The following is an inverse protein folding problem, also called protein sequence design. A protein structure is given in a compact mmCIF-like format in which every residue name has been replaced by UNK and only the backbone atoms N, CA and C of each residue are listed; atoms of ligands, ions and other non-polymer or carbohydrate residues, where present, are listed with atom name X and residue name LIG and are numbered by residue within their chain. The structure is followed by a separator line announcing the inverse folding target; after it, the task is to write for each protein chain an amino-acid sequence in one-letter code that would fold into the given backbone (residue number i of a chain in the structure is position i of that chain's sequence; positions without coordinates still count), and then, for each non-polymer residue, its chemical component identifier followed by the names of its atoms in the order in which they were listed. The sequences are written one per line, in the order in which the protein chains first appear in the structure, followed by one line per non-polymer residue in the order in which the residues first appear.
data_IF_297830836296
#
_entry.id   IF_297830836296
#
_cell.length_a   1.000
_cell.length_b   1.000
_cell.length_c   1.000
_cell.angle_alpha   90.00
_cell.angle_beta   90.00
_cell.angle_gamma   90.00
#
_symmetry.space_group_name_H-M   'P 1'
#
loop_
_entity.id
_entity.type
_entity.pdbx_description
1 polymer ?
#
# COMPACT_ATOMS: atom_id res chain seq x y z
N UNK A 1 -13.93 -8.54 -10.80
CA UNK A 1 -15.37 -7.06 -11.72
C UNK A 1 -14.23 -6.49 -11.71
N UNK A 2 -14.67 -5.46 -13.33
CA UNK A 2 -13.71 -4.34 -13.20
C UNK A 2 -14.29 -3.38 -12.36
N UNK A 3 -13.31 -2.29 -12.56
CA UNK A 3 -13.44 -0.76 -11.99
C UNK A 3 -15.02 -0.09 -12.42
N UNK A 4 -15.17 0.48 -11.55
CA UNK A 4 -16.22 1.56 -11.74
C UNK A 4 -15.29 3.19 -12.90
N UNK A 5 -16.53 3.54 -13.39
CA UNK A 5 -15.75 4.71 -14.14
C UNK A 5 -15.51 5.92 -12.97
N UNK A 6 -14.41 6.13 -13.51
CA UNK A 6 -14.17 7.62 -12.44
C UNK A 6 -14.85 8.54 -11.86
N UNK A 7 -15.80 9.08 -13.03
CA UNK A 7 -16.80 10.14 -12.58
C UNK A 7 -18.07 9.29 -11.56
N UNK A 8 -18.51 7.78 -11.61
CA UNK A 8 -19.19 7.18 -10.47
C UNK A 8 -18.48 7.25 -9.10
N UNK A 9 -17.35 7.14 -9.39
CA UNK A 9 -16.75 6.52 -7.36
C UNK A 9 -16.05 7.62 -6.68
N UNK A 10 -15.69 8.92 -7.57
CA UNK A 10 -14.88 9.81 -7.19
C UNK A 10 -15.24 10.46 -5.94
N UNK A 11 -16.48 10.90 -5.55
CA UNK A 11 -16.73 11.13 -4.31
C UNK A 11 -16.77 10.56 -3.61
N UNK A 12 -16.82 8.77 -3.40
CA UNK A 12 -16.04 8.04 -2.42
C UNK A 12 -14.86 7.84 -2.14
N UNK A 13 -13.79 8.07 -3.51
CA UNK A 13 -12.58 8.15 -3.51
C UNK A 13 -12.20 9.42 -2.60
N UNK A 14 -12.89 10.34 -2.80
CA UNK A 14 -12.23 11.86 -1.88
C UNK A 14 -12.48 11.40 -0.46
N UNK A 15 -13.81 10.89 -0.39
CA UNK A 15 -14.18 10.71 0.98
C UNK A 15 -13.65 10.19 2.21
N UNK A 16 -12.99 8.50 1.26
CA UNK A 16 -12.62 8.15 2.19
C UNK A 16 -10.80 8.55 2.07
N UNK A 17 -10.50 9.13 1.07
CA UNK A 17 -8.91 9.87 1.18
C UNK A 17 -9.15 10.86 2.74
N UNK A 18 -9.87 11.67 2.81
CA UNK A 18 -10.10 13.00 3.50
C UNK A 18 -9.64 11.53 5.19
N UNK A 19 -10.49 10.62 4.93
CA UNK A 19 -10.78 9.98 6.04
C UNK A 19 -8.91 9.61 6.74
N UNK A 20 -8.26 9.31 5.49
CA UNK A 20 -7.11 8.47 5.85
C UNK A 20 -6.31 9.95 6.05
N UNK A 21 -6.42 11.15 5.22
CA UNK A 21 -5.43 11.76 5.40
C UNK A 21 -5.59 12.45 6.76
N UNK A 22 -6.56 12.49 7.34
CA UNK A 22 -7.08 13.33 8.76
C UNK A 22 -6.46 11.98 10.12
N UNK A 23 -6.75 10.57 9.97
CA UNK A 23 -6.00 9.63 10.42
C UNK A 23 -4.43 9.91 10.33
N UNK A 24 -3.58 9.65 9.21
CA UNK A 24 -2.17 10.05 9.19
C UNK A 24 -1.63 11.21 9.93
N UNK A 25 -2.57 12.16 9.85
CA UNK A 25 -2.08 13.49 10.48
C UNK A 25 -2.23 13.32 11.96
N UNK A 26 -3.51 12.33 12.66
CA UNK A 26 -3.37 12.43 13.90
C UNK A 26 -1.97 11.24 14.72
N UNK A 27 -1.29 10.32 13.86
CA UNK A 27 0.09 10.03 13.68
C UNK A 27 1.10 10.81 13.49
N UNK A 28 1.01 12.19 12.74
CA UNK A 28 1.95 12.92 12.74
C UNK A 28 3.10 12.28 11.95
N UNK A 29 2.50 11.52 10.56
CA UNK A 29 2.60 10.81 8.92
C UNK A 29 2.72 12.72 8.08
N UNK A 30 4.32 12.93 7.61
CA UNK A 30 4.18 13.72 6.60
C UNK A 30 3.97 13.38 5.17
N UNK A 31 2.28 12.91 4.71
CA UNK A 31 1.91 12.91 3.70
C UNK A 31 2.26 13.61 2.34
N UNK A 32 2.71 12.76 1.39
CA UNK A 32 3.04 13.92 0.20
C UNK A 32 1.50 13.61 -0.22
N UNK A 33 0.35 14.34 -0.29
CA UNK A 33 -1.03 14.03 -0.53
C UNK A 33 -1.26 13.90 -2.14
N UNK A 34 -1.87 12.52 -2.59
CA UNK A 34 -2.46 12.06 -3.72
C UNK A 34 -3.62 13.19 -3.76
N UNK A 35 -4.03 13.32 -5.31
CA UNK A 35 -5.64 13.69 -5.53
C UNK A 35 -6.40 12.44 -5.65
N UNK A 36 -7.57 12.33 -5.88
CA UNK A 36 -8.76 11.64 -5.90
C UNK A 36 -8.15 10.95 -7.48
N UNK A 37 -8.61 11.33 -8.52
CA UNK A 37 -7.52 10.71 -9.42
C UNK A 37 -6.38 10.48 -10.08
N UNK A 38 -5.49 10.77 -9.11
CA UNK A 38 -4.33 10.02 -8.99
C UNK A 38 -4.42 9.06 -8.35
N UNK A 39 -5.11 8.40 -7.04
CA UNK A 39 -5.33 7.34 -6.55
C UNK A 39 -6.24 6.53 -7.50
N UNK A 40 -6.86 6.97 -8.13
CA UNK A 40 -7.84 5.97 -9.15
C UNK A 40 -7.07 5.67 -10.13
N UNK A 41 -6.07 6.44 -10.77
CA UNK A 41 -5.40 5.83 -11.92
C UNK A 41 -4.15 4.61 -11.50
N UNK A 42 -3.40 5.16 -10.15
CA UNK A 42 -3.19 4.15 -9.52
C UNK A 42 -3.41 2.64 -9.27
N UNK A 43 -5.08 2.41 -8.89
CA UNK A 43 -5.42 1.27 -8.63
C UNK A 43 -5.67 0.36 -9.30
N UNK A 44 -5.84 1.56 -10.99
CA UNK A 44 -6.41 0.42 -11.93
C UNK A 44 -5.33 0.42 -13.05
N UNK A 45 -4.42 1.26 -12.62
CA UNK A 45 -3.06 0.95 -13.63
C UNK A 45 -3.14 -0.60 -13.49
N UNK A 46 -2.20 -0.30 -15.21
CA UNK A 46 -1.39 -1.67 -15.44
C UNK A 46 -0.23 -2.27 -14.00
N UNK A 47 -0.46 -3.59 -14.05
CA UNK A 47 0.94 -3.63 -13.02
C UNK A 47 1.22 -5.19 -13.51
N UNK A 48 2.60 -4.95 -13.12
CA UNK A 48 4.03 -6.10 -13.13
C UNK A 48 3.72 -7.59 -12.66
N UNK A 49 2.95 -7.59 -11.42
CA UNK A 49 2.52 -8.79 -10.77
C UNK A 49 0.39 -8.65 -11.17
N UNK A 50 0.83 -9.90 -11.47
CA UNK A 50 -0.76 -10.80 -11.01
C UNK A 50 -1.33 -10.45 -9.48
N UNK A 51 -2.23 -9.09 -9.33
CA UNK A 51 -2.80 -9.25 -8.19
C UNK A 51 -4.06 -9.96 -8.40
N UNK A 52 -4.44 -10.85 -7.29
CA UNK A 52 -6.13 -11.23 -6.99
C UNK A 52 -6.73 -10.05 -6.10
N UNK A 53 -6.17 -9.17 -5.94
CA UNK A 53 -6.73 -8.13 -5.15
C UNK A 53 -7.03 -6.77 -6.29
N UNK A 54 -8.74 -6.70 -6.11
CA UNK A 54 -9.05 -6.00 -7.05
C UNK A 54 -9.46 -4.04 -6.54
N UNK A 55 -9.97 -3.42 -7.83
CA UNK A 55 -10.10 -2.35 -7.28
C UNK A 55 -11.15 -1.96 -5.72
N UNK A 56 -12.16 -2.72 -6.01
CA UNK A 56 -13.16 -2.77 -4.74
C UNK A 56 -12.38 -3.58 -3.35
N UNK A 57 -11.55 -4.00 -3.33
CA UNK A 57 -11.27 -4.96 -1.84
C UNK A 57 -10.29 -3.79 -1.25
N UNK A 58 -9.37 -3.00 -2.47
CA UNK A 58 -8.59 -1.44 -1.84
C UNK A 58 -9.54 -0.38 -1.25
N UNK A 59 -10.69 -0.62 -2.04
CA UNK A 59 -11.83 0.40 -1.54
C UNK A 59 -12.87 0.09 -0.32
N UNK A 60 -12.58 -0.85 -0.29
CA UNK A 60 -13.58 -1.91 1.20
C UNK A 60 -13.19 -2.17 2.18
N UNK A 61 -11.29 -2.24 2.18
CA UNK A 61 -10.54 -2.52 3.31
C UNK A 61 -9.86 -0.88 3.54
N UNK A 62 -9.49 -0.83 4.99
CA UNK A 62 -9.07 0.32 5.68
C UNK A 62 -7.82 0.25 5.12
N UNK A 63 -7.17 -1.05 6.02
CA UNK A 63 -5.77 -1.54 5.62
C UNK A 63 -5.21 -0.68 4.41
N UNK A 64 -5.97 -1.67 3.45
CA UNK A 64 -5.43 -1.78 2.28
C UNK A 64 -5.48 -0.24 0.98
N UNK A 65 -6.16 0.57 1.71
CA UNK A 65 -6.44 1.84 1.34
C UNK A 65 -5.25 2.74 2.07
N UNK A 66 -5.40 2.47 2.98
CA UNK A 66 -3.82 3.42 4.06
C UNK A 66 -2.39 2.80 3.02
N UNK A 67 -2.50 1.51 2.58
CA UNK A 67 -1.16 1.38 2.27
C UNK A 67 -1.17 1.98 0.73
N UNK A 68 -2.11 2.27 -0.30
CA UNK A 68 -2.09 2.38 -1.59
C UNK A 68 -2.24 4.15 -1.52
N UNK A 69 -2.65 4.79 0.03
CA UNK A 69 -1.72 6.10 0.05
C UNK A 69 -0.45 6.21 0.27
N UNK A 70 -0.17 5.55 1.32
CA UNK A 70 0.82 5.54 1.67
C UNK A 70 2.04 5.17 0.70
N UNK A 71 2.03 4.52 -0.40
CA UNK A 71 2.37 3.89 -1.11
C UNK A 71 3.06 4.43 -2.76
N UNK A 72 1.71 5.44 -2.95
CA UNK A 72 1.66 6.81 -3.61
C UNK A 72 2.61 7.93 -3.07
N UNK A 73 2.54 8.00 -1.42
CA UNK A 73 3.35 9.34 -1.08
C UNK A 73 4.94 8.88 -1.51
N UNK A 74 5.13 7.49 -0.86
CA UNK A 74 6.35 7.07 -1.41
C UNK A 74 7.07 7.73 -2.51
N UNK A 75 5.90 7.09 -3.84
CA UNK A 75 6.41 7.47 -4.84
C UNK A 75 6.59 8.94 -5.29
N UNK A 76 5.95 9.85 -4.98
CA UNK A 76 5.43 11.03 -4.92
C UNK A 76 6.79 11.70 -4.42
N UNK A 77 7.45 11.29 -3.07
CA UNK A 77 8.54 11.79 -2.39
C UNK A 77 10.49 11.65 -3.32
N UNK A 78 9.87 9.88 -3.70
CA UNK A 78 10.75 9.50 -5.44
C UNK A 78 10.55 10.69 -6.36
N UNK A 79 9.92 11.38 -6.44
CA UNK A 79 9.90 12.55 -7.49
C UNK A 79 9.44 12.05 -8.77
N UNK A 80 8.07 11.14 -8.57
CA UNK A 80 7.67 10.17 -9.75
C UNK A 80 6.05 10.35 -9.57
N UNK A 81 5.51 10.86 -10.65
CA UNK A 81 4.32 11.50 -11.12
C UNK A 81 3.15 9.99 -11.35
N UNK A 82 2.35 10.11 -10.78
CA UNK A 82 1.48 9.05 -10.44
C UNK A 82 0.30 9.58 -11.84
N UNK A 83 0.42 7.97 -12.28
CA UNK A 83 -0.33 7.68 -13.33
C UNK A 83 -0.80 6.38 -13.55
N UNK A 84 -1.81 6.05 -14.89
CA UNK A 84 -1.95 3.83 -14.71
C UNK A 84 -1.20 3.55 -15.32
N UNK A 85 0.04 4.23 -15.87
CA UNK A 85 1.28 2.97 -15.80
C UNK A 85 2.69 3.49 -15.22
N UNK A 86 2.49 4.10 -13.99
CA UNK A 86 3.31 4.48 -12.68
C UNK A 86 4.08 2.86 -12.58
N UNK A 87 3.14 1.92 -12.17
CA UNK A 87 3.88 0.96 -11.44
C UNK A 87 4.67 0.01 -12.87
N UNK A 88 4.13 -0.02 -14.31
CA UNK A 88 5.05 -0.71 -15.32
C UNK A 88 6.15 0.15 -15.29
N UNK A 89 5.94 1.72 -15.40
CA UNK A 89 7.04 2.66 -15.99
C UNK A 89 8.28 2.75 -15.01
N UNK A 90 8.19 2.87 -13.74
CA UNK A 90 9.28 2.91 -12.42
C UNK A 90 10.00 1.68 -12.75
N UNK A 91 11.18 1.90 -11.97
CA UNK A 91 11.62 1.25 -11.59
C UNK A 91 11.50 0.29 -10.24
N UNK A 92 11.75 -1.43 -10.21
CA UNK A 92 11.11 -2.01 -8.97
C UNK A 92 11.69 -1.59 -8.04
N UNK A 93 12.66 -1.27 -7.94
CA UNK A 93 13.59 -0.58 -6.59
C UNK A 93 12.65 0.66 -5.97
N UNK A 94 11.99 1.35 -6.91
CA UNK A 94 11.14 2.94 -5.96
C UNK A 94 10.22 2.08 -6.37
N UNK A 95 9.14 0.98 -6.95
CA UNK A 95 7.91 0.59 -6.37
C UNK A 95 7.95 -0.34 -4.83
N UNK A 96 8.96 -1.00 -4.89
CA UNK A 96 9.37 -2.23 -3.65
C UNK A 96 9.47 -1.13 -2.11
N UNK A 97 10.51 -0.27 -2.44
CA UNK A 97 10.88 0.55 -1.69
C UNK A 97 9.42 1.78 -1.06
N UNK A 98 8.69 2.21 -1.67
CA UNK A 98 7.15 2.34 -1.21
C UNK A 98 6.69 1.57 -1.07
N UNK A 99 6.41 0.43 -1.47
CA UNK A 99 5.51 -0.95 -1.38
C UNK A 99 6.04 -1.16 0.26
N UNK A 100 7.45 -1.51 0.54
CA UNK A 100 8.19 -1.96 1.78
C UNK A 100 7.19 -0.65 2.96
N UNK A 101 7.65 0.62 2.48
CA UNK A 101 7.02 1.48 3.73
C UNK A 101 5.67 1.73 4.07
N UNK A 102 5.08 1.50 3.05
CA UNK A 102 3.29 0.95 3.09
C UNK A 102 3.02 -0.02 3.93
N UNK A 103 3.80 -1.15 3.82
CA UNK A 103 3.84 -2.14 4.89
C UNK A 103 3.56 -2.38 6.29
N UNK A 104 4.98 -1.42 6.28
CA UNK A 104 5.35 -1.74 7.76
C UNK A 104 4.36 -0.82 8.60
N UNK A 105 4.23 0.66 7.70
CA UNK A 105 2.92 1.43 8.30
C UNK A 105 1.78 0.96 8.14
N UNK A 106 1.19 0.00 7.10
CA UNK A 106 -0.28 -1.11 7.37
C UNK A 106 0.15 -2.12 8.52
N UNK A 107 1.26 -2.48 8.92
CA UNK A 107 0.99 -3.76 10.66
C UNK A 107 0.96 -2.72 11.15
N UNK A 108 2.02 -1.38 11.49
CA UNK A 108 1.79 -0.65 12.52
C UNK A 108 0.54 0.15 13.35
N UNK A 109 -0.02 0.40 11.92
CA UNK A 109 -1.79 0.58 12.16
C UNK A 109 -2.78 -0.60 12.85
N UNK A 110 -2.54 -1.86 12.05
CA UNK A 110 -2.91 -2.73 12.76
C UNK A 110 -3.14 -3.30 13.86
N UNK A 111 -2.07 -2.94 14.52
CA UNK A 111 -1.22 -3.11 15.68
C UNK A 111 -1.90 -2.04 16.72
N UNK A 112 -1.92 -0.93 16.25
CA UNK A 112 -2.87 0.05 17.30
C UNK A 112 -4.04 -0.41 17.37
N UNK A 113 -4.68 -0.61 16.89
CA UNK A 113 -6.25 -1.20 16.20
C UNK A 113 -6.27 -2.21 16.80
N UNK A 114 -5.24 -3.41 17.88
CA UNK A 114 -5.35 -4.59 17.93
C UNK A 114 -5.58 -5.84 17.09
N UNK A 115 -5.84 -5.28 15.90
CA UNK A 115 -6.69 -6.48 14.97
C UNK A 115 -5.51 -7.01 14.35
N UNK A 116 -5.22 -8.50 15.80
CA UNK A 116 -4.22 -9.29 15.29
C UNK A 116 -4.50 -9.85 14.00
N UNK A 117 -5.83 -10.13 13.63
CA UNK A 117 -6.58 -10.84 12.64
C UNK A 117 -5.79 -10.60 11.23
N UNK A 118 -5.65 -9.09 10.66
CA UNK A 118 -5.24 -8.35 9.69
C UNK A 118 -3.70 -8.41 9.71
N UNK A 119 -3.41 -8.51 11.23
CA UNK A 119 -1.84 -8.55 10.83
C UNK A 119 -1.21 -9.91 10.78
N UNK A 120 -1.08 -10.55 10.97
CA UNK A 120 -0.93 -12.46 11.00
C UNK A 120 -1.37 -12.54 9.56
N UNK A 121 -2.70 -12.13 8.96
CA UNK A 121 -2.90 -11.99 7.91
C UNK A 121 -1.50 -11.80 6.60
N UNK A 122 -1.49 -10.47 7.26
CA UNK A 122 -0.84 -9.49 6.11
C UNK A 122 0.83 -9.59 6.66
N UNK A 123 0.90 -10.70 7.81
CA UNK A 123 2.74 -10.92 8.10
C UNK A 123 3.18 -12.28 7.33
N UNK A 124 1.96 -12.81 6.85
CA UNK A 124 2.18 -13.96 6.29
C UNK A 124 2.28 -14.05 4.78
N UNK A 125 1.76 -13.35 3.92
CA UNK A 125 2.12 -12.40 2.67
C UNK A 125 3.38 -12.06 2.76
N UNK A 126 4.16 -11.20 3.92
CA UNK A 126 5.53 -10.86 3.61
C UNK A 126 6.38 -11.57 3.54
N UNK A 127 5.93 -13.04 4.27
CA UNK A 127 6.71 -14.13 4.60
C UNK A 127 6.84 -14.86 3.22
N UNK A 128 5.50 -14.49 2.78
CA UNK A 128 6.07 -15.54 1.39
C UNK A 128 6.26 -14.58 0.18
N UNK A 129 5.89 -13.28 0.13
CA UNK A 129 6.67 -12.58 -0.76
C UNK A 129 8.21 -12.34 -0.93
N UNK A 130 8.89 -12.52 0.57
CA UNK A 130 10.25 -12.67 0.96
C UNK A 130 11.05 -13.59 0.19
N UNK A 131 10.30 -15.00 0.36
CA UNK A 131 10.66 -16.32 -0.03
C UNK A 131 10.71 -16.41 -1.49
N UNK A 132 9.58 -16.10 -2.10
CA UNK A 132 8.36 -16.34 -3.26
C UNK A 132 8.84 -15.54 -4.50
N UNK A 133 8.49 -14.05 -4.07
CA UNK A 133 8.29 -13.13 -4.78
C UNK A 133 10.06 -12.63 -5.73
N UNK A 134 9.66 -13.14 -7.05
CA UNK A 134 11.06 -13.36 -8.39
C UNK A 134 10.53 -11.58 -8.72
N UNK A 135 9.99 -10.67 -8.08
CA UNK A 135 10.20 -8.88 -8.99
C UNK A 135 10.74 -8.47 -7.74
N UNK A 136 11.09 -9.11 -6.51
CA UNK A 136 11.85 -8.19 -5.00
C UNK A 136 12.92 -7.84 -5.56
N UNK A 137 13.52 -6.54 -5.55
CA UNK A 137 14.92 -6.44 -5.62
C UNK A 137 15.95 -7.10 -4.46
N UNK A 138 17.31 -7.79 -4.88
CA UNK A 138 17.71 -8.54 -4.13
C UNK A 138 18.40 -7.10 -2.64
N UNK A 139 18.64 -6.32 -3.04
CA UNK A 139 18.92 -5.03 -2.12
C UNK A 139 17.88 -4.40 -0.94
N UNK A 140 16.30 -4.98 -1.45
CA UNK A 140 15.30 -4.53 -0.64
C UNK A 140 14.95 -6.15 0.49
N UNK A 141 15.81 -7.20 0.24
CA UNK A 141 15.28 -8.23 1.05
C UNK A 141 15.23 -8.25 2.38
N UNK A 142 16.13 -7.39 2.95
CA UNK A 142 16.78 -7.25 4.10
C UNK A 142 15.98 -6.44 4.74
N UNK A 143 15.38 -4.88 4.47
CA UNK A 143 14.71 -4.01 4.56
C UNK A 143 13.11 -5.15 5.03
N UNK A 144 12.70 -6.04 4.00
CA UNK A 144 12.03 -6.65 4.19
C UNK A 144 11.67 -7.61 4.72
N UNK A 145 13.05 -8.12 5.90
CA UNK A 145 12.40 -8.87 6.66
C UNK A 145 13.48 -8.15 7.92
N UNK A 146 13.41 -7.02 8.04
CA UNK A 146 13.78 -5.90 9.01
C UNK A 146 12.25 -5.83 9.20
N UNK A 147 10.94 -5.20 8.40
CA UNK A 147 9.89 -5.25 8.84
C UNK A 147 9.43 -6.49 9.20
N UNK A 148 9.15 -7.59 8.65
CA UNK A 148 9.26 -8.66 8.92
C UNK A 148 9.60 -9.17 10.35
N UNK A 149 10.88 -9.01 10.85
CA UNK A 149 10.88 -9.49 12.07
C UNK A 149 10.03 -8.54 13.56
N UNK A 150 10.27 -6.92 12.80
CA UNK A 150 9.84 -6.09 14.27
C UNK A 150 8.41 -6.23 14.42
N UNK A 151 7.58 -7.26 13.91
CA UNK A 151 6.40 -7.87 14.08
C UNK A 151 6.20 -9.09 14.15
N UNK A 152 7.53 -9.74 14.60
CA UNK A 152 7.24 -11.14 14.60
C UNK A 152 6.61 -12.10 15.65
N UNK A 153 7.05 -10.93 17.10
CA UNK A 153 6.23 -11.15 18.47
C UNK A 153 4.95 -11.32 18.58
N UNK A 154 4.21 -10.77 17.44
CA UNK A 154 2.39 -10.25 17.29
C UNK A 154 2.25 -11.49 16.47
N UNK A 155 2.66 -12.70 15.93
CA UNK A 155 2.81 -13.25 15.13
C UNK A 155 1.57 -14.65 15.43
N UNK A 156 2.05 -15.28 17.02
CA UNK A 156 1.23 -15.91 17.98
C UNK A 156 0.16 -15.32 18.60
N UNK A 157 -0.52 -13.97 19.02
CA UNK A 157 -1.75 -13.32 19.83
C UNK A 157 -2.08 -13.89 19.41
#
# INVERSE_FOLDING_TARGET
MAAPAFEEIAEIIEFRLNQVVELLNEIEYELNTCTPRELYDYLTGDNFKDSEITFRDRLGNEYLFLHSIIEISGLKDAGVEINPKTIKSVSKETIYDAHLKATDYELGYSLILEDYYWLKHRMAQLEQDIKNDKHMPESLKERAQEIYDSFLEYKDY
#
